data_IF_484658116552
#
_entry.id   IF_484658116552
#
_cell.length_a   1.000
_cell.length_b   1.000
_cell.length_c   1.000
_cell.angle_alpha   90.00
_cell.angle_beta   90.00
_cell.angle_gamma   90.00
#
_symmetry.space_group_name_H-M   'P 1'
#
loop_
_entity.id
_entity.type
_entity.pdbx_description
1 polymer ?
#
# COMPACT_ATOMS: atom_id res chain seq x y z
N UNK A 1 38.27 25.20 -58.01
CA UNK A 1 37.21 25.74 -57.64
C UNK A 1 35.87 24.58 -58.20
N UNK A 2 35.53 24.16 -57.63
CA UNK A 2 34.43 23.35 -57.13
C UNK A 2 33.23 24.00 -56.25
N UNK A 3 32.48 23.41 -56.85
CA UNK A 3 30.88 23.84 -56.29
C UNK A 3 30.36 22.89 -55.06
N UNK A 4 29.23 23.69 -53.92
CA UNK A 4 28.46 22.60 -53.92
C UNK A 4 27.92 21.38 -52.89
N UNK A 5 28.30 21.19 -51.81
CA UNK A 5 26.82 20.04 -50.62
C UNK A 5 26.40 20.81 -49.66
N UNK A 6 25.00 21.01 -49.51
CA UNK A 6 24.35 21.78 -48.16
C UNK A 6 24.26 20.29 -47.52
N UNK A 7 24.29 20.16 -46.13
CA UNK A 7 23.81 19.51 -45.24
C UNK A 7 22.55 19.74 -44.93
N UNK A 8 21.33 18.84 -44.51
CA UNK A 8 20.15 19.03 -44.11
C UNK A 8 19.60 19.09 -42.97
N UNK A 9 18.73 20.46 -42.81
CA UNK A 9 18.52 21.10 -41.40
C UNK A 9 16.72 20.04 -40.89
N UNK A 10 17.56 18.68 -40.47
CA UNK A 10 16.03 18.01 -40.13
C UNK A 10 16.57 17.78 -38.80
N UNK A 11 16.85 18.34 -37.39
CA UNK A 11 16.78 17.21 -36.18
C UNK A 11 16.29 18.33 -34.95
N UNK A 12 15.92 19.43 -35.18
CA UNK A 12 15.77 20.49 -33.89
C UNK A 12 14.56 20.41 -33.20
N UNK A 13 13.24 20.07 -34.34
CA UNK A 13 11.97 19.94 -33.99
C UNK A 13 11.18 18.74 -33.26
N UNK A 14 12.22 17.84 -33.23
CA UNK A 14 11.67 16.37 -32.61
C UNK A 14 12.40 16.79 -30.87
N UNK A 15 13.32 17.12 -30.08
CA UNK A 15 13.80 17.33 -28.85
C UNK A 15 12.79 18.48 -28.26
N UNK A 16 12.04 19.01 -28.80
CA UNK A 16 11.25 20.50 -28.41
C UNK A 16 9.92 19.74 -27.30
N UNK A 17 9.14 18.71 -28.89
CA UNK A 17 8.03 18.42 -28.85
C UNK A 17 7.66 16.84 -27.54
N UNK A 18 9.42 16.48 -26.91
CA UNK A 18 9.13 15.30 -25.99
C UNK A 18 9.60 15.83 -24.65
N UNK A 19 9.20 17.39 -24.28
CA UNK A 19 9.56 17.83 -22.98
C UNK A 19 8.16 18.30 -22.77
N UNK A 20 7.03 17.97 -23.03
CA UNK A 20 6.16 19.00 -22.86
C UNK A 20 4.79 17.42 -22.34
N UNK A 21 5.48 15.95 -22.42
CA UNK A 21 4.93 15.11 -22.03
C UNK A 21 5.74 14.15 -20.52
N UNK A 22 6.27 14.69 -19.47
CA UNK A 22 7.01 13.94 -18.72
C UNK A 22 5.70 13.96 -17.52
N UNK A 23 5.21 13.37 -18.17
CA UNK A 23 4.02 12.45 -17.04
C UNK A 23 3.59 13.10 -16.00
N UNK A 24 2.58 13.47 -15.23
CA UNK A 24 2.17 13.83 -14.27
C UNK A 24 2.58 12.79 -13.12
N UNK A 25 2.54 11.69 -13.68
CA UNK A 25 2.24 10.59 -12.19
C UNK A 25 3.93 10.57 -11.87
N UNK A 26 4.86 10.70 -12.77
CA UNK A 26 6.51 11.04 -11.91
C UNK A 26 6.67 12.63 -11.42
N UNK A 27 5.72 13.69 -12.10
CA UNK A 27 5.87 15.17 -11.07
C UNK A 27 4.82 14.75 -9.93
N UNK A 28 3.86 13.72 -9.85
CA UNK A 28 3.33 13.62 -8.37
C UNK A 28 4.53 12.45 -7.22
N UNK A 29 5.37 11.50 -8.40
CA UNK A 29 6.32 10.92 -7.10
C UNK A 29 7.48 11.27 -6.98
N UNK A 30 7.60 12.34 -7.65
CA UNK A 30 8.71 13.60 -7.19
C UNK A 30 8.49 14.38 -5.73
N UNK A 31 7.22 14.51 -5.04
CA UNK A 31 6.40 14.88 -3.50
C UNK A 31 6.25 13.79 -2.86
N UNK A 32 6.35 12.55 -3.39
CA UNK A 32 6.03 11.37 -2.17
C UNK A 32 7.47 10.64 -2.32
N UNK A 33 7.61 10.26 -0.94
CA UNK A 33 9.27 9.89 -0.43
C UNK A 33 8.89 8.17 -1.43
N UNK A 34 10.04 7.64 -2.23
CA UNK A 34 10.38 6.21 -2.91
C UNK A 34 10.05 5.42 -1.58
N UNK A 35 8.61 4.78 -1.63
CA UNK A 35 8.45 3.47 -0.76
C UNK A 35 9.77 2.22 -0.96
N UNK A 36 9.78 2.08 0.59
CA UNK A 36 11.13 0.88 1.10
C UNK A 36 10.89 -0.49 1.57
N UNK A 37 10.84 -1.54 0.98
CA UNK A 37 10.77 -2.82 1.23
C UNK A 37 11.13 -3.21 2.81
N UNK A 38 10.89 -3.66 3.52
CA UNK A 38 10.90 -3.86 5.22
C UNK A 38 12.21 -5.25 5.95
N UNK A 39 12.88 -5.50 4.76
CA UNK A 39 13.25 -6.91 4.76
C UNK A 39 15.39 -6.50 5.44
N UNK A 40 15.41 -6.62 6.73
CA UNK A 40 16.72 -6.44 7.40
C UNK A 40 17.72 -6.45 6.50
N UNK A 41 18.39 -5.55 5.99
CA UNK A 41 19.77 -5.10 5.92
C UNK A 41 20.60 -3.92 6.66
N UNK A 42 20.30 -4.51 8.24
CA UNK A 42 21.30 -3.77 8.87
C UNK A 42 20.49 -2.45 9.19
N UNK A 43 21.50 -1.94 10.28
CA UNK A 43 20.36 -0.58 10.60
C UNK A 43 19.85 0.42 10.00
N UNK A 44 18.51 1.42 10.05
CA UNK A 44 18.85 2.41 9.06
C UNK A 44 19.79 3.22 8.79
N UNK A 45 19.93 4.12 7.33
CA UNK A 45 21.13 5.18 7.36
C UNK A 45 20.43 6.69 8.09
N UNK A 46 21.35 6.54 8.85
CA UNK A 46 21.36 7.75 10.21
C UNK A 46 21.08 9.05 8.99
N UNK A 47 21.11 9.17 7.92
CA UNK A 47 20.10 10.54 6.90
C UNK A 47 18.86 10.11 6.96
N UNK A 48 17.87 9.22 7.52
CA UNK A 48 16.62 8.82 7.32
C UNK A 48 15.55 9.39 8.20
N UNK A 49 14.50 9.96 8.31
CA UNK A 49 13.88 10.27 9.19
C UNK A 49 13.14 9.31 10.14
N UNK A 50 13.93 8.15 9.96
CA UNK A 50 13.03 7.02 11.40
C UNK A 50 13.36 7.89 12.86
N UNK A 51 12.76 7.49 13.77
CA UNK A 51 13.07 7.73 14.61
C UNK A 51 13.07 9.70 15.37
N UNK A 52 13.07 10.09 13.92
CA UNK A 52 12.31 11.45 14.42
C UNK A 52 11.18 12.09 15.40
N UNK A 53 11.04 12.53 15.68
CA UNK A 53 9.51 12.66 16.84
C UNK A 53 8.60 13.04 15.90
N UNK A 54 6.94 12.69 15.94
CA UNK A 54 5.81 13.26 15.53
C UNK A 54 5.49 14.52 14.53
N UNK A 55 6.18 14.88 13.36
CA UNK A 55 6.01 16.04 12.74
C UNK A 55 5.03 16.85 12.30
N UNK A 56 4.16 15.94 11.57
CA UNK A 56 3.22 15.93 10.59
C UNK A 56 1.70 14.90 10.99
N UNK A 57 0.85 15.59 10.96
CA UNK A 57 -0.33 15.00 10.85
C UNK A 57 -0.84 14.05 9.71
N UNK A 58 -1.31 12.96 9.70
CA UNK A 58 -1.97 11.92 8.97
C UNK A 58 -2.89 12.68 8.25
N UNK A 59 -2.78 12.83 6.22
CA UNK A 59 -3.94 13.25 6.13
C UNK A 59 -3.98 14.69 5.23
N UNK A 60 -2.72 15.64 6.25
CA UNK A 60 -3.04 17.13 5.94
C UNK A 60 -1.34 17.37 5.14
N UNK A 61 -0.38 16.25 5.65
CA UNK A 61 0.91 16.42 5.67
C UNK A 61 0.98 15.00 4.48
N UNK A 62 2.24 15.21 3.64
CA UNK A 62 2.75 14.40 3.25
C UNK A 62 3.56 13.28 4.11
N UNK A 63 3.93 12.20 4.28
CA UNK A 63 4.56 11.06 4.37
C UNK A 63 6.24 11.42 4.27
N UNK A 64 6.80 11.35 5.44
CA UNK A 64 8.56 11.61 5.12
C UNK A 64 8.96 10.32 4.45
N UNK A 65 8.54 9.14 4.97
CA UNK A 65 8.93 7.75 4.63
C UNK A 65 7.47 6.86 4.91
N UNK A 66 8.25 5.56 3.27
CA UNK A 66 6.82 4.50 3.79
C UNK A 66 7.45 3.37 3.72
N UNK A 67 7.33 2.43 4.70
CA UNK A 67 7.92 1.16 5.18
C UNK A 67 6.73 0.02 4.68
N UNK A 68 7.42 -0.40 3.95
CA UNK A 68 6.48 -1.97 2.76
C UNK A 68 6.78 -2.98 3.65
N UNK A 69 5.52 -3.53 4.51
CA UNK A 69 5.45 -4.85 5.03
C UNK A 69 4.93 -6.08 3.81
N UNK A 70 6.02 -6.76 3.68
CA UNK A 70 5.97 -8.35 2.60
C UNK A 70 5.08 -8.73 2.89
N UNK A 71 4.32 -9.17 2.09
CA UNK A 71 3.38 -10.63 2.22
C UNK A 71 4.21 -11.88 2.28
N UNK A 72 3.37 -12.71 3.37
CA UNK A 72 4.03 -13.82 3.68
C UNK A 72 3.44 -14.69 2.57
N UNK A 73 4.57 -15.59 2.14
CA UNK A 73 3.82 -16.73 0.94
C UNK A 73 3.74 -17.95 1.53
N UNK A 74 4.02 -18.09 3.37
CA UNK A 74 4.87 -19.46 3.94
C UNK A 74 2.98 -20.36 4.01
N UNK A 75 1.70 -19.75 3.86
CA UNK A 75 0.69 -20.60 3.34
C UNK A 75 -0.11 -20.41 2.08
N UNK A 76 0.77 -20.10 1.00
CA UNK A 76 0.35 -20.83 -0.01
C UNK A 76 -0.03 -19.17 -0.71
N UNK A 77 -1.41 -19.24 -1.07
CA UNK A 77 -2.02 -18.36 -1.81
C UNK A 77 -2.84 -17.48 -1.21
N UNK A 78 -2.91 -17.85 0.42
CA UNK A 78 -3.61 -16.99 1.19
C UNK A 78 -3.38 -15.40 1.27
N UNK A 79 -3.66 -14.28 1.27
CA UNK A 79 -2.97 -12.96 1.12
C UNK A 79 -3.16 -12.69 2.70
N UNK A 80 -1.83 -13.01 3.38
CA UNK A 80 -1.26 -12.78 5.21
C UNK A 80 0.00 -12.00 4.76
N UNK A 81 0.63 -11.26 6.15
CA UNK A 81 1.66 -10.50 5.80
C UNK A 81 2.15 -10.77 6.93
N UNK A 82 3.72 -10.61 7.01
CA UNK A 82 4.42 -11.06 8.14
C UNK A 82 4.43 -10.40 9.63
N UNK A 83 4.51 -10.74 10.45
CA UNK A 83 4.12 -9.70 11.32
C UNK A 83 5.75 -9.57 12.67
N UNK A 84 7.10 -10.03 11.72
CA UNK A 84 8.46 -9.56 11.95
C UNK A 84 8.19 -7.76 12.41
N UNK A 85 8.34 -7.74 13.40
CA UNK A 85 8.85 -6.26 14.11
C UNK A 85 10.07 -5.33 13.05
N UNK A 86 9.86 -4.34 12.28
CA UNK A 86 10.42 -3.16 11.29
C UNK A 86 10.88 -2.40 12.40
N UNK A 87 12.69 -2.14 12.07
CA UNK A 87 13.23 -1.76 12.83
C UNK A 87 12.91 -0.22 12.41
N UNK A 88 12.27 0.24 11.98
CA UNK A 88 12.27 1.56 10.98
C UNK A 88 11.06 2.32 12.03
N UNK A 89 9.87 1.29 12.64
CA UNK A 89 9.07 1.74 13.47
C UNK A 89 9.30 1.73 14.91
N UNK A 90 10.90 1.17 15.10
CA UNK A 90 11.14 1.67 16.71
C UNK A 90 11.14 3.07 16.89
N UNK A 91 10.69 2.84 18.65
CA UNK A 91 10.04 4.32 19.25
C UNK A 91 8.83 4.69 18.85
N UNK A 92 8.17 4.24 17.99
CA UNK A 92 6.69 4.96 17.85
C UNK A 92 5.68 3.72 18.33
N UNK A 93 5.52 2.31 17.65
CA UNK A 93 5.26 1.52 18.37
C UNK A 93 5.42 0.29 18.87
N UNK A 94 4.87 -0.65 19.89
CA UNK A 94 5.48 -1.35 20.57
C UNK A 94 5.29 -2.66 19.18
N UNK A 95 6.52 -3.61 19.58
CA UNK A 95 6.67 -4.61 18.63
C UNK A 95 5.53 -5.64 18.94
N UNK A 96 4.86 -5.83 20.22
CA UNK A 96 3.76 -6.30 20.44
C UNK A 96 2.12 -5.79 19.55
N UNK A 97 2.40 -4.57 19.84
CA UNK A 97 0.92 -3.93 19.23
C UNK A 97 1.02 -3.80 18.22
N UNK A 98 2.30 -3.80 17.16
CA UNK A 98 2.27 -4.07 15.81
C UNK A 98 2.28 -6.15 15.65
N UNK A 99 2.49 -6.71 16.07
CA UNK A 99 2.25 -7.63 16.10
C UNK A 99 0.63 -8.51 15.99
N UNK A 100 0.09 -7.65 16.79
CA UNK A 100 -1.63 -7.75 17.25
C UNK A 100 -2.18 -7.69 16.09
N UNK A 101 -1.85 -6.05 15.57
CA UNK A 101 -2.56 -5.59 14.62
C UNK A 101 -2.49 -6.25 13.38
N UNK A 102 -1.40 -6.84 13.01
CA UNK A 102 -0.97 -7.88 11.89
C UNK A 102 -1.64 -9.11 11.62
N UNK A 103 -1.71 -9.02 13.14
CA UNK A 103 -2.87 -10.73 13.34
C UNK A 103 -3.71 -10.78 13.53
N UNK A 104 -4.62 -9.36 13.66
CA UNK A 104 -5.77 -9.38 13.59
C UNK A 104 -6.37 -8.97 11.96
N UNK A 105 -5.43 -8.52 11.09
CA UNK A 105 -5.50 -8.00 9.61
C UNK A 105 -5.44 -9.43 9.06
N UNK A 106 -4.57 -10.14 9.10
CA UNK A 106 -4.41 -11.10 8.53
C UNK A 106 -5.87 -12.54 9.16
N UNK A 107 -6.14 -12.12 10.30
CA UNK A 107 -7.61 -13.14 10.61
C UNK A 107 -8.52 -12.43 9.80
N UNK A 108 -8.94 -11.41 9.56
CA UNK A 108 -9.78 -10.74 8.80
C UNK A 108 -9.76 -11.40 7.32
N UNK A 109 -8.33 -11.39 6.59
CA UNK A 109 -8.44 -11.62 5.29
C UNK A 109 -8.43 -13.31 5.40
N UNK A 110 -8.28 -14.39 6.32
CA UNK A 110 -8.45 -15.82 6.37
C UNK A 110 -9.76 -15.79 6.36
N UNK A 111 -10.31 -15.40 7.14
CA UNK A 111 -11.99 -14.92 6.92
C UNK A 111 -12.34 -14.71 5.40
N UNK A 112 -12.56 -13.89 4.81
CA UNK A 112 -12.84 -13.14 3.84
C UNK A 112 -12.28 -13.97 2.68
N UNK A 113 -11.46 -15.46 2.81
CA UNK A 113 -10.72 -16.04 1.69
C UNK A 113 -11.33 -17.43 1.87
N UNK A 114 -12.71 -17.68 3.21
CA UNK A 114 -12.81 -19.14 3.55
C UNK A 114 -13.44 -19.77 2.04
N UNK A 115 -13.92 -21.09 1.65
CA UNK A 115 -14.16 -21.44 0.68
C UNK A 115 -15.30 -21.99 1.00
N UNK A 116 -15.51 -22.22 1.89
CA UNK A 116 -17.09 -22.90 2.65
C UNK A 116 -18.55 -21.74 2.16
N UNK A 117 -17.52 -20.44 2.70
CA UNK A 117 -18.50 -19.29 3.32
C UNK A 117 -18.77 -18.99 1.95
N UNK A 118 -17.73 -18.61 0.76
CA UNK A 118 -17.70 -18.18 0.00
C UNK A 118 -19.00 -19.41 -1.49
N UNK A 119 -18.96 -20.76 -1.15
CA UNK A 119 -19.46 -21.68 -1.89
C UNK A 119 -21.33 -21.17 -1.20
N UNK A 120 -21.58 -21.31 0.10
CA UNK A 120 -22.66 -20.76 0.48
C UNK A 120 -23.54 -19.66 -0.46
N UNK A 121 -22.59 -18.51 -0.08
CA UNK A 121 -22.79 -16.98 -0.77
C UNK A 121 -23.36 -17.32 -2.53
N UNK A 122 -22.40 -18.42 -3.23
CA UNK A 122 -22.61 -18.47 -4.43
C UNK A 122 -23.71 -19.53 -4.85
N UNK A 123 -24.22 -20.33 -3.64
CA UNK A 123 -25.13 -21.36 -3.90
C UNK A 123 -26.59 -20.05 -3.50
N UNK A 124 -26.71 -19.39 -2.61
CA UNK A 124 -27.65 -18.55 -2.45
C UNK A 124 -27.65 -17.63 -3.57
N UNK A 125 -26.63 -17.29 -4.06
CA UNK A 125 -26.51 -16.15 -5.52
C UNK A 125 -27.39 -16.98 -6.61
N UNK A 126 -26.96 -18.27 -6.75
CA UNK A 126 -27.72 -18.92 -8.04
C UNK A 126 -29.19 -19.83 -7.50
N UNK A 127 -29.44 -20.12 -6.51
CA UNK A 127 -31.15 -20.04 -5.81
C UNK A 127 -31.60 -18.73 -6.04
N UNK A 128 -31.59 -17.52 -6.17
CA UNK A 128 -31.94 -16.49 -5.92
C UNK A 128 -31.98 -15.45 -7.43
N UNK A 129 -30.99 -16.33 -8.30
CA UNK A 129 -30.68 -15.83 -9.47
C UNK A 129 -30.00 -14.08 -9.81
N UNK A 130 -29.28 -14.49 -8.66
CA UNK A 130 -28.09 -13.17 -8.15
C UNK A 130 -28.75 -12.02 -7.43
N UNK A 131 -30.21 -12.11 -7.41
CA UNK A 131 -31.07 -11.13 -6.41
C UNK A 131 -30.77 -10.98 -5.32
N UNK A 132 -29.61 -11.67 -4.46
CA UNK A 132 -29.43 -11.80 -3.23
C UNK A 132 -28.02 -11.02 -3.22
N UNK A 133 -26.95 -11.39 -3.87
CA UNK A 133 -25.79 -10.37 -4.59
C UNK A 133 -26.20 -9.26 -4.65
N UNK A 134 -26.77 -9.02 -5.19
CA UNK A 134 -27.27 -7.06 -5.49
C UNK A 134 -27.62 -6.54 -4.66
N UNK A 135 -28.98 -7.41 -3.15
CA UNK A 135 -28.98 -6.54 -2.29
C UNK A 135 -28.51 -6.79 -0.69
N UNK A 136 -27.43 -7.65 -0.89
CA UNK A 136 -26.54 -8.28 0.42
C UNK A 136 -25.28 -7.82 0.44
N UNK A 137 -24.79 -8.00 -1.31
CA UNK A 137 -23.54 -8.28 -1.38
C UNK A 137 -22.82 -9.39 -1.30
N UNK A 138 -21.96 -9.77 -1.62
CA UNK A 138 -21.08 -10.79 -1.41
C UNK A 138 -20.37 -11.35 -0.08
N UNK A 139 -20.28 -12.49 0.69
CA UNK A 139 -19.21 -12.96 1.41
C UNK A 139 -18.18 -11.76 1.34
N UNK A 140 -17.35 -12.26 0.12
CA UNK A 140 -16.32 -11.60 0.33
C UNK A 140 -16.08 -9.88 0.34
N UNK A 141 -17.03 -9.16 -0.36
CA UNK A 141 -17.03 -7.74 -0.47
C UNK A 141 -17.74 -7.24 1.32
N UNK A 142 -18.53 -7.90 1.99
CA UNK A 142 -18.64 -7.62 3.49
C UNK A 142 -17.67 -7.97 4.22
N UNK A 143 -16.84 -8.55 4.46
CA UNK A 143 -15.71 -9.24 4.87
C UNK A 143 -14.38 -8.22 4.43
N UNK A 144 -14.09 -7.47 2.94
CA UNK A 144 -13.42 -6.22 3.33
C UNK A 144 -14.29 -5.07 3.21
N UNK A 145 -15.15 -4.69 3.65
CA UNK A 145 -15.44 -3.40 4.33
C UNK A 145 -15.78 -3.72 6.05
N UNK A 146 -15.30 -4.57 6.33
CA UNK A 146 -15.22 -4.72 7.63
C UNK A 146 -13.66 -4.49 7.83
N UNK A 147 -12.57 -5.06 6.80
CA UNK A 147 -11.19 -4.96 6.79
C UNK A 147 -11.14 -3.27 6.83
N UNK A 148 -11.40 -2.76 5.97
CA UNK A 148 -11.44 -1.33 5.69
C UNK A 148 -12.02 -0.31 7.29
N UNK A 149 -13.11 -0.69 7.84
CA UNK A 149 -13.03 -0.48 8.90
C UNK A 149 -12.46 -0.38 10.02
N UNK A 150 -11.94 -1.97 9.77
CA UNK A 150 -10.39 -2.47 11.24
C UNK A 150 -9.21 -1.47 10.85
N UNK A 151 -9.34 -1.14 9.84
CA UNK A 151 -7.70 -0.41 9.39
C UNK A 151 -7.90 1.14 9.87
N UNK A 152 -9.23 1.63 9.26
CA UNK A 152 -9.64 3.06 9.85
C UNK A 152 -9.93 3.41 11.36
N UNK A 153 -10.24 2.11 11.84
CA UNK A 153 -10.34 2.05 13.39
C UNK A 153 -8.90 2.51 14.19
N UNK A 154 -8.28 1.44 13.82
CA UNK A 154 -6.68 1.18 14.23
C UNK A 154 -5.62 2.21 14.01
N UNK A 155 -6.00 2.88 12.59
CA UNK A 155 -5.67 4.27 12.34
C UNK A 155 -5.65 5.45 13.61
N UNK A 156 -7.40 5.53 13.71
CA UNK A 156 -7.47 6.42 14.35
C UNK A 156 -7.02 6.23 15.85
N UNK A 157 -6.87 5.05 16.35
CA UNK A 157 -6.88 5.08 17.50
C UNK A 157 -5.16 4.83 18.10
N UNK A 158 -4.72 4.26 17.09
CA UNK A 158 -3.72 3.46 17.34
C UNK A 158 -2.06 4.33 16.40
N UNK A 159 -2.70 4.35 15.40
CA UNK A 159 -1.41 4.82 14.53
C UNK A 159 -0.78 6.12 14.35
N UNK A 160 -2.37 6.94 14.40
CA UNK A 160 -2.34 8.91 14.29
C UNK A 160 -1.62 9.35 15.22
N UNK A 161 -2.05 9.10 16.68
CA UNK A 161 -1.32 9.60 17.79
C UNK A 161 0.50 9.44 17.89
N UNK A 162 0.48 8.92 17.03
CA UNK A 162 2.11 8.09 17.18
C UNK A 162 2.92 8.36 15.67
N UNK A 163 2.12 8.89 14.58
CA UNK A 163 2.31 9.52 13.80
C UNK A 163 2.54 8.35 12.40
N UNK A 164 1.91 7.51 12.45
CA UNK A 164 1.72 6.48 11.63
C UNK A 164 0.63 6.29 10.78
N UNK A 165 0.84 5.86 9.93
CA UNK A 165 -0.89 5.50 8.76
C UNK A 165 -0.74 4.48 8.18
N UNK A 166 -1.69 3.35 8.65
CA UNK A 166 -2.10 2.19 8.01
C UNK A 166 -2.32 2.50 6.27
N UNK A 167 -2.13 2.35 5.21
CA UNK A 167 -3.00 1.76 3.97
C UNK A 167 -3.29 1.02 3.85
N UNK A 168 -4.19 1.07 2.77
CA UNK A 168 -5.15 -0.52 2.45
C UNK A 168 -4.51 -1.22 1.64
N UNK A 169 -4.48 -2.50 2.25
CA UNK A 169 -3.98 -3.85 0.77
C UNK A 169 -4.14 -3.66 0.28
N UNK A 170 -5.78 -3.16 -0.49
CA UNK A 170 -6.37 -3.86 -1.41
C UNK A 170 -5.78 -2.79 -2.35
N UNK A 171 -4.90 -1.50 -2.56
CA UNK A 171 -4.23 -0.64 -3.12
C UNK A 171 -3.12 -1.28 -3.56
N UNK A 172 -2.76 -2.31 -3.13
CA UNK A 172 -1.47 -2.85 -3.41
C UNK A 172 -1.54 -4.21 -3.49
N UNK A 173 -2.50 -4.89 -4.35
CA UNK A 173 -3.13 -5.61 -4.21
C UNK A 173 -2.75 -7.40 -3.58
N UNK A 174 -2.83 -6.68 -2.20
CA UNK A 174 -2.31 -7.57 -0.82
C UNK A 174 -0.73 -8.27 -1.11
N UNK A 175 0.15 -7.26 -2.29
CA UNK A 175 1.63 -7.84 -2.26
C UNK A 175 2.13 -7.36 -0.86
N UNK A 176 1.86 -6.46 -0.40
CA UNK A 176 2.58 -5.35 0.70
C UNK A 176 1.93 -4.77 1.49
N UNK A 177 1.73 -4.55 2.42
CA UNK A 177 1.12 -3.11 3.56
C UNK A 177 2.25 -1.95 3.68
N UNK A 178 1.74 -0.68 3.08
CA UNK A 178 2.20 0.09 3.35
C UNK A 178 1.81 0.94 4.66
N UNK A 179 2.59 1.38 5.38
CA UNK A 179 2.78 2.26 6.66
C UNK A 179 3.66 3.26 6.36
N UNK A 180 2.78 4.59 5.89
CA UNK A 180 3.47 5.78 6.19
C UNK A 180 3.61 6.41 7.17
N UNK A 181 4.95 7.37 7.39
CA UNK A 181 5.74 7.74 8.63
C UNK A 181 5.92 9.20 8.51
N UNK A 182 5.02 9.43 9.32
CA UNK A 182 4.69 11.35 9.56
C UNK A 182 5.19 11.78 10.42
#
# INVERSE_FOLDING_TARGET
MKQLEKPPATATTAIVAKATQIDTETQSALFYPPPISTYYFGPPDTTRAFGEEVTAKPGIHLPKEIVRIERDYSSGELPQFHSSFPLELEGRISPTTFSELINDLNSILIDAHNPTRTWIDNSIAIATFYLSTVVFGSHYRRTMQKLETFIQRSNIEILHPVGLSLADPRKSAFLFVEMEYY
#
